data_IF_447631413449
#
_entry.id   IF_447631413449
#
_cell.length_a   1.000
_cell.length_b   1.000
_cell.length_c   1.000
_cell.angle_alpha   90.00
_cell.angle_beta   90.00
_cell.angle_gamma   90.00
#
_symmetry.space_group_name_H-M   'P 1'
#
loop_
_entity.id
_entity.type
_entity.pdbx_description
1 polymer ?
#
# COMPACT_ATOMS: atom_id res chain seq x y z
N UNK A 1 -3.03 -23.79 51.65
CA UNK A 1 -3.75 -23.14 51.37
C UNK A 1 -4.55 -23.14 50.04
N UNK A 2 -5.80 -23.54 50.30
CA UNK A 2 -6.74 -23.47 48.67
C UNK A 2 -6.78 -22.02 47.89
N UNK A 3 -6.64 -22.47 46.61
CA UNK A 3 -6.49 -21.05 45.55
C UNK A 3 -7.80 -20.49 45.15
N UNK A 4 -7.57 -19.29 45.37
CA UNK A 4 -9.06 -18.07 44.77
C UNK A 4 -9.37 -18.76 43.66
N UNK A 5 -10.10 -19.52 43.33
CA UNK A 5 -10.88 -19.55 42.08
C UNK A 5 -11.57 -18.74 41.49
N UNK A 6 -11.89 -17.25 42.45
CA UNK A 6 -13.13 -15.98 42.12
C UNK A 6 -12.35 -15.10 41.08
N UNK A 7 -11.50 -15.01 40.66
CA UNK A 7 -10.82 -14.06 39.91
C UNK A 7 -11.23 -14.37 38.42
N UNK A 8 -11.73 -15.15 37.87
CA UNK A 8 -11.59 -15.96 36.53
C UNK A 8 -13.34 -15.92 36.95
N UNK A 9 -13.31 -14.47 35.72
CA UNK A 9 -15.16 -14.85 35.10
C UNK A 9 -15.18 -15.58 34.00
N UNK A 10 -15.88 -16.21 34.00
CA UNK A 10 -16.21 -17.82 32.95
C UNK A 10 -17.23 -16.30 32.10
N UNK A 11 -17.06 -15.71 31.26
CA UNK A 11 -18.03 -15.05 30.50
C UNK A 11 -18.47 -15.97 29.46
N UNK A 12 -19.39 -16.08 29.12
CA UNK A 12 -19.95 -17.44 28.01
C UNK A 12 -19.94 -16.55 26.41
N UNK A 13 -19.89 -15.13 26.78
CA UNK A 13 -19.99 -14.49 25.36
C UNK A 13 -18.68 -13.76 24.67
N UNK A 14 -17.68 -13.76 25.37
CA UNK A 14 -16.45 -13.50 24.73
C UNK A 14 -16.55 -15.18 23.46
N UNK A 15 -16.76 -14.31 22.74
CA UNK A 15 -16.38 -15.12 21.08
C UNK A 15 -14.86 -15.39 21.23
N UNK A 16 -14.11 -15.91 20.90
CA UNK A 16 -12.66 -16.57 20.60
C UNK A 16 -12.20 -15.99 19.57
N UNK A 17 -11.31 -15.11 19.76
CA UNK A 17 -10.37 -14.59 18.76
C UNK A 17 -9.83 -15.08 17.38
N UNK A 18 -10.94 -14.88 16.39
CA UNK A 18 -10.94 -15.18 14.92
C UNK A 18 -9.87 -15.99 14.76
N UNK A 19 -9.12 -16.78 15.20
CA UNK A 19 -7.62 -17.24 14.61
C UNK A 19 -8.29 -18.34 13.13
N UNK A 20 -9.10 -18.50 12.96
CA UNK A 20 -9.59 -19.41 11.94
C UNK A 20 -9.78 -19.04 10.57
N UNK A 21 -10.29 -17.89 9.98
CA UNK A 21 -10.34 -16.81 9.48
C UNK A 21 -8.48 -16.65 8.22
N UNK A 22 -7.91 -16.32 9.34
CA UNK A 22 -6.68 -16.30 9.06
C UNK A 22 -5.62 -17.58 8.22
N UNK A 23 -6.25 -18.87 8.90
CA UNK A 23 -5.62 -20.00 8.06
C UNK A 23 -5.80 -20.44 6.61
N UNK A 24 -7.34 -20.09 6.79
CA UNK A 24 -8.30 -20.29 5.36
C UNK A 24 -7.58 -19.29 4.07
N UNK A 25 -7.47 -17.85 4.67
CA UNK A 25 -7.40 -17.13 3.93
C UNK A 25 -5.50 -16.90 3.61
N UNK A 26 -4.66 -17.31 4.08
CA UNK A 26 -3.15 -17.85 3.93
C UNK A 26 -3.11 -18.77 2.89
N UNK A 27 -3.73 -20.07 2.81
CA UNK A 27 -4.37 -21.27 1.98
C UNK A 27 -4.51 -20.75 0.43
N UNK A 28 -5.73 -19.66 0.66
CA UNK A 28 -6.10 -19.49 -0.91
C UNK A 28 -5.47 -18.42 -1.36
N UNK A 29 -4.67 -17.58 -0.57
CA UNK A 29 -3.62 -16.44 -1.02
C UNK A 29 -2.50 -17.36 -1.15
N UNK A 30 -1.94 -18.21 -0.85
CA UNK A 30 -0.93 -19.02 -1.38
C UNK A 30 -0.85 -19.90 -2.48
N UNK A 31 -2.22 -20.30 -2.68
CA UNK A 31 -2.85 -21.07 -3.75
C UNK A 31 -2.92 -20.03 -4.89
N UNK A 32 -3.43 -18.67 -4.68
CA UNK A 32 -3.66 -17.89 -5.73
C UNK A 32 -2.28 -16.62 -5.77
N UNK A 33 -1.18 -16.93 -5.29
CA UNK A 33 0.56 -16.93 -5.57
C UNK A 33 0.85 -18.12 -6.58
N UNK A 34 0.55 -19.49 -5.93
CA UNK A 34 1.07 -20.14 -6.56
C UNK A 34 0.86 -20.19 -8.01
N UNK A 35 -0.45 -19.85 -8.43
CA UNK A 35 -1.02 -19.93 -9.99
C UNK A 35 -0.47 -18.28 -10.81
N UNK A 36 -0.48 -17.20 -10.35
CA UNK A 36 -0.07 -16.20 -10.36
C UNK A 36 1.80 -16.23 -11.07
N UNK A 37 2.27 -17.01 -10.16
CA UNK A 37 3.70 -17.35 -10.40
C UNK A 37 4.01 -18.23 -11.94
N UNK A 38 2.91 -19.17 -11.99
CA UNK A 38 2.82 -19.83 -13.23
C UNK A 38 2.50 -19.19 -14.58
N UNK A 39 1.66 -18.20 -14.24
CA UNK A 39 1.20 -17.72 -15.65
C UNK A 39 1.66 -15.97 -15.79
N UNK A 40 2.64 -15.97 -14.66
CA UNK A 40 3.64 -14.09 -15.36
C UNK A 40 4.71 -14.42 -14.97
N UNK A 41 5.67 -14.28 -15.80
CA UNK A 41 7.61 -14.16 -15.61
C UNK A 41 7.59 -13.39 -14.10
N UNK A 42 8.54 -13.86 -13.25
CA UNK A 42 9.02 -13.30 -11.65
C UNK A 42 9.12 -11.80 -12.92
N UNK A 43 8.77 -11.02 -11.45
CA UNK A 43 8.79 -9.24 -11.85
C UNK A 43 10.34 -8.57 -11.40
N UNK A 44 10.90 -9.60 -11.62
CA UNK A 44 12.05 -8.77 -11.27
C UNK A 44 12.04 -9.50 -9.86
N UNK A 45 13.95 -9.11 -9.18
CA UNK A 45 14.16 -9.21 -8.26
C UNK A 45 13.55 -8.53 -7.14
N UNK A 46 12.87 -9.65 -5.73
CA UNK A 46 12.68 -8.75 -4.45
C UNK A 46 13.71 -7.78 -4.11
N UNK A 47 14.12 -6.64 -4.39
CA UNK A 47 15.65 -5.54 -4.64
C UNK A 47 16.94 -6.59 -4.35
N UNK A 48 17.84 -5.93 -5.28
CA UNK A 48 19.05 -6.33 -5.55
C UNK A 48 19.86 -6.00 -3.70
N UNK A 49 20.06 -6.49 -3.47
CA UNK A 49 20.89 -6.27 -2.00
C UNK A 49 22.05 -5.63 -2.41
N UNK A 50 22.80 -4.99 -3.72
CA UNK A 50 24.33 -4.01 -3.82
C UNK A 50 23.37 -2.74 -4.40
N UNK A 51 23.06 -2.13 -3.80
CA UNK A 51 23.13 -0.80 -3.97
C UNK A 51 22.68 0.41 -2.72
N UNK A 52 23.92 0.52 -1.93
CA UNK A 52 24.31 1.35 -0.67
C UNK A 52 23.55 2.44 -1.33
N UNK A 53 23.60 3.39 -2.28
CA UNK A 53 22.62 4.38 -2.32
C UNK A 53 21.23 4.09 -3.26
N UNK A 54 20.14 3.30 -3.19
CA UNK A 54 18.93 3.30 -3.28
C UNK A 54 18.61 3.67 -1.65
N UNK A 55 17.59 4.41 -1.56
CA UNK A 55 17.22 5.30 -1.04
C UNK A 55 16.44 3.75 0.42
N UNK A 56 16.94 4.18 1.42
CA UNK A 56 16.54 2.50 2.44
C UNK A 56 14.91 2.41 2.79
N UNK A 57 14.15 1.88 1.59
CA UNK A 57 12.81 1.80 2.27
C UNK A 57 12.78 0.75 3.25
N UNK A 58 12.58 1.44 4.42
CA UNK A 58 12.35 1.06 5.93
C UNK A 58 11.52 -0.22 5.68
N UNK A 59 12.34 -1.23 6.16
CA UNK A 59 11.22 -2.10 6.45
C UNK A 59 10.90 -2.21 7.72
N UNK A 60 9.68 -2.28 8.38
CA UNK A 60 8.93 -1.17 9.58
C UNK A 60 9.75 -2.58 10.15
N UNK A 61 10.41 -2.16 11.55
CA UNK A 61 10.91 -2.68 12.74
C UNK A 61 9.81 -2.59 13.72
N UNK A 62 9.22 -2.78 14.78
CA UNK A 62 8.34 -2.31 15.85
C UNK A 62 9.01 -2.40 16.96
N UNK A 63 9.96 -2.44 16.73
CA UNK A 63 10.99 -2.27 18.48
C UNK A 63 11.74 -1.00 18.01
N UNK A 64 11.77 -0.17 17.23
CA UNK A 64 12.03 1.48 17.16
C UNK A 64 11.41 2.46 16.49
N UNK A 65 11.02 3.37 17.83
CA UNK A 65 10.17 4.37 17.80
C UNK A 65 10.21 5.31 16.75
N UNK A 66 12.02 5.29 16.31
CA UNK A 66 12.14 6.30 15.19
C UNK A 66 12.11 5.50 13.47
N UNK A 67 12.17 4.22 13.82
CA UNK A 67 12.12 3.13 12.37
C UNK A 67 10.46 3.58 12.09
N UNK A 68 9.40 3.18 13.02
CA UNK A 68 8.02 3.91 12.76
C UNK A 68 7.52 5.10 12.26
N UNK A 69 8.50 6.60 13.02
CA UNK A 69 8.10 7.94 12.77
C UNK A 69 8.50 7.50 11.28
N UNK A 70 9.65 7.09 10.58
CA UNK A 70 9.98 7.53 9.41
C UNK A 70 9.58 6.44 8.47
N UNK A 71 8.69 5.52 8.50
CA UNK A 71 7.68 4.65 7.66
C UNK A 71 6.80 5.22 7.54
N UNK A 72 5.93 6.05 8.69
CA UNK A 72 5.04 6.84 8.38
C UNK A 72 5.34 8.44 7.80
N UNK A 73 6.11 8.97 8.03
CA UNK A 73 7.04 9.75 6.93
C UNK A 73 7.11 9.30 5.34
N UNK A 74 8.00 8.24 4.98
CA UNK A 74 7.86 7.64 4.10
C UNK A 74 6.52 7.61 3.34
N UNK A 75 5.44 6.46 4.33
CA UNK A 75 4.44 6.51 3.48
C UNK A 75 3.55 7.88 3.02
N UNK A 76 3.36 9.12 3.80
CA UNK A 76 2.73 9.96 3.39
C UNK A 76 3.71 10.98 2.30
N UNK A 77 5.01 10.44 1.76
CA UNK A 77 5.59 10.91 0.81
C UNK A 77 5.02 10.12 -0.45
N UNK A 78 4.86 8.76 -0.27
CA UNK A 78 4.84 7.89 -1.48
C UNK A 78 3.34 8.30 -1.33
N UNK A 79 2.65 8.04 -1.00
CA UNK A 79 0.81 7.92 -1.05
C UNK A 79 0.47 9.31 -1.17
N UNK A 80 0.65 10.77 -0.55
CA UNK A 80 0.78 11.80 -1.12
C UNK A 80 1.60 12.60 -2.14
N UNK A 81 1.94 11.68 -2.96
CA UNK A 81 3.24 12.65 -3.91
C UNK A 81 4.02 13.60 -3.48
N UNK A 82 4.55 13.67 -2.55
CA UNK A 82 5.38 14.59 -1.31
C UNK A 82 4.75 16.10 -1.29
N UNK A 83 3.09 15.88 -1.08
CA UNK A 83 2.50 16.52 0.01
C UNK A 83 2.13 16.25 0.85
N UNK A 84 2.80 16.87 2.08
CA UNK A 84 2.65 16.93 3.43
C UNK A 84 1.85 16.91 3.84
N UNK A 85 0.82 16.53 4.80
CA UNK A 85 -0.21 17.05 5.49
C UNK A 85 -0.05 17.79 6.20
N UNK A 86 -0.91 18.69 6.79
CA UNK A 86 -0.81 19.77 8.03
C UNK A 86 -1.39 18.67 9.37
N UNK A 87 -0.80 19.64 10.48
CA UNK A 87 -1.53 19.00 11.61
C UNK A 87 -2.67 18.47 11.72
N UNK A 88 -3.50 19.13 11.57
CA UNK A 88 -4.78 18.70 12.01
C UNK A 88 -5.22 18.14 10.61
N UNK A 89 -4.67 17.60 9.54
CA UNK A 89 -5.29 16.98 8.54
C UNK A 89 -4.45 15.46 8.42
N UNK A 90 -3.54 15.65 9.34
CA UNK A 90 -3.07 14.28 9.61
C UNK A 90 -4.04 13.27 10.86
N UNK A 91 -4.06 11.67 10.06
CA UNK A 91 -4.99 11.26 10.60
C UNK A 91 -4.43 10.29 11.81
N UNK A 92 -4.37 11.20 12.90
CA UNK A 92 -4.09 10.36 14.09
C UNK A 92 -4.35 9.45 14.52
N UNK A 93 -5.82 9.01 15.25
CA UNK A 93 -5.95 7.98 15.31
C UNK A 93 -5.22 6.37 14.62
N UNK A 94 -5.54 6.41 13.19
CA UNK A 94 -4.37 5.36 12.23
C UNK A 94 -3.05 5.00 12.32
N UNK A 95 -1.98 6.14 12.46
CA UNK A 95 -1.19 6.48 13.73
C UNK A 95 -0.74 6.10 14.27
N UNK A 96 -1.58 5.70 15.95
CA UNK A 96 -1.46 5.38 17.11
C UNK A 96 -1.77 3.69 17.09
N UNK A 97 -3.41 3.87 16.17
CA UNK A 97 -3.05 1.69 15.86
C UNK A 97 -1.86 1.19 15.25
N UNK A 98 -1.02 1.90 14.26
CA UNK A 98 0.28 1.56 13.50
C UNK A 98 1.27 1.42 14.36
N UNK A 99 0.96 2.59 15.45
CA UNK A 99 2.13 2.12 17.05
C UNK A 99 2.18 1.42 17.75
N UNK A 100 0.51 1.08 17.64
CA UNK A 100 0.42 -0.10 18.99
C UNK A 100 0.77 -1.59 18.05
N UNK A 101 0.95 -1.47 17.07
CA UNK A 101 1.01 -3.10 16.17
C UNK A 101 -0.53 -3.34 15.98
N UNK A 102 -1.70 -2.73 15.98
CA UNK A 102 -2.90 -3.20 15.75
C UNK A 102 -2.99 -3.45 14.42
N UNK A 103 -2.38 -2.58 13.25
CA UNK A 103 -2.98 -2.92 12.21
C UNK A 103 -1.35 -2.62 11.52
N UNK A 104 -1.06 -3.30 10.41
CA UNK A 104 0.01 -3.83 9.42
C UNK A 104 0.17 -2.05 8.66
N UNK A 105 1.53 -2.27 8.05
CA UNK A 105 1.88 -0.60 7.22
C UNK A 105 0.56 -0.54 5.80
N UNK A 106 0.53 -2.29 4.93
CA UNK A 106 -0.40 -2.52 4.08
C UNK A 106 -2.22 -2.38 4.40
N UNK A 107 -2.66 -2.58 6.13
CA UNK A 107 -3.62 -1.75 6.30
C UNK A 107 -3.60 -0.46 6.60
N UNK A 108 -2.62 0.09 7.00
CA UNK A 108 -2.12 1.76 7.41
C UNK A 108 -2.40 2.32 5.83
N UNK A 109 -1.85 1.94 4.77
CA UNK A 109 -1.92 2.32 3.70
C UNK A 109 -3.52 2.42 2.94
N UNK A 110 -3.84 1.52 3.33
CA UNK A 110 -5.57 1.78 2.99
C UNK A 110 -6.44 1.97 3.26
N UNK A 111 -6.05 2.60 4.64
CA UNK A 111 -6.97 3.82 4.94
C UNK A 111 -6.84 5.21 5.37
N UNK A 112 -5.30 5.05 4.75
CA UNK A 112 -4.81 6.79 4.38
C UNK A 112 -5.60 6.88 2.64
N UNK A 113 -5.03 6.03 2.55
CA UNK A 113 -5.74 6.11 0.60
C UNK A 113 -7.52 5.88 0.51
N UNK A 114 -8.05 5.76 1.69
CA UNK A 114 -9.32 6.43 1.98
C UNK A 114 -10.09 7.16 2.97
N UNK A 115 -8.99 8.04 3.30
CA UNK A 115 -9.14 9.27 3.92
C UNK A 115 -9.88 10.22 3.01
N UNK A 116 -10.72 11.41 3.85
CA UNK A 116 -11.15 12.51 3.31
C UNK A 116 -9.49 13.42 2.44
N UNK A 117 -8.86 13.35 3.16
CA UNK A 117 -7.60 14.43 2.35
C UNK A 117 -7.14 13.44 0.96
N UNK A 118 -6.87 12.29 1.05
CA UNK A 118 -6.73 11.42 0.06
C UNK A 118 -7.74 11.62 -1.35
N UNK A 119 -8.56 11.59 -0.94
CA UNK A 119 -9.92 11.95 -1.74
C UNK A 119 -10.45 13.14 -2.56
N UNK A 120 -9.90 14.15 -1.49
CA UNK A 120 -9.90 16.20 -2.06
C UNK A 120 -8.70 15.49 -3.14
N UNK A 121 -7.49 15.85 -2.64
CA UNK A 121 -6.62 15.82 -3.68
C UNK A 121 -6.66 15.05 -5.17
N UNK A 122 -6.62 13.89 -4.73
CA UNK A 122 -6.68 13.11 -5.92
C UNK A 122 -8.38 12.04 -6.68
N UNK A 123 -9.15 12.78 -6.24
CA UNK A 123 -10.60 12.11 -6.57
C UNK A 123 -11.29 13.50 -6.91
N UNK A 124 -11.36 14.45 -6.28
CA UNK A 124 -12.23 15.45 -6.69
C UNK A 124 -11.32 16.81 -7.39
N UNK A 125 -10.25 16.84 -6.80
CA UNK A 125 -9.73 17.99 -8.27
C UNK A 125 -8.83 17.22 -9.54
N UNK A 126 -8.71 16.27 -9.32
CA UNK A 126 -8.27 15.69 -10.49
C UNK A 126 -9.06 14.81 -11.67
N UNK A 127 -8.70 14.41 -13.07
CA UNK A 127 -9.78 13.82 -13.53
C UNK A 127 -9.43 12.70 -14.08
N UNK A 128 -10.80 12.00 -13.78
CA UNK A 128 -10.72 10.44 -13.59
C UNK A 128 -9.52 9.29 -14.11
N UNK A 129 -8.96 9.92 -15.42
CA UNK A 129 -7.95 8.91 -16.16
C UNK A 129 -6.36 9.39 -14.82
N UNK A 130 -6.52 10.44 -14.43
CA UNK A 130 -5.45 11.10 -13.57
C UNK A 130 -5.06 10.51 -12.45
N UNK A 131 -6.17 10.42 -11.82
CA UNK A 131 -6.60 9.54 -10.24
C UNK A 131 -6.17 8.32 -10.59
N UNK A 132 -6.91 7.12 -11.74
CA UNK A 132 -6.61 6.02 -11.66
C UNK A 132 -4.31 5.73 -12.06
N UNK A 133 -4.09 6.81 -12.99
CA UNK A 133 -2.96 6.44 -12.67
C UNK A 133 -2.18 6.76 -11.55
N UNK A 134 -2.34 8.05 -10.60
CA UNK A 134 -2.02 7.97 -9.58
C UNK A 134 -2.19 7.18 -8.22
N UNK A 135 -3.26 6.73 -8.45
CA UNK A 135 -3.32 5.37 -7.89
C UNK A 135 -2.47 4.20 -7.95
N UNK A 136 -2.13 3.75 -9.13
CA UNK A 136 -0.70 2.87 -9.11
C UNK A 136 0.09 3.24 -9.06
N UNK A 137 0.31 4.77 -9.51
CA UNK A 137 2.09 5.13 -8.81
C UNK A 137 2.19 5.13 -7.32
N UNK A 138 1.12 5.66 -6.48
CA UNK A 138 1.19 5.57 -5.41
C UNK A 138 1.24 4.33 -4.34
N UNK A 139 -0.05 3.52 -4.92
CA UNK A 139 0.36 1.94 -3.74
C UNK A 139 1.14 1.04 -4.42
N UNK A 140 1.37 0.99 -6.69
CA UNK A 140 2.03 0.00 -6.50
C UNK A 140 3.27 -0.19 -7.23
N UNK A 141 3.74 1.35 -7.23
CA UNK A 141 4.83 2.27 -7.63
C UNK A 141 5.29 2.01 -8.67
N UNK A 142 4.06 2.01 -9.77
CA UNK A 142 4.64 1.68 -11.03
C UNK A 142 3.03 2.74 -11.83
N UNK A 143 3.67 3.12 -13.41
CA UNK A 143 2.17 3.62 -13.98
C UNK A 143 1.37 2.65 -14.50
N UNK A 144 0.65 2.64 -15.03
CA UNK A 144 -0.32 1.81 -15.88
C UNK A 144 0.36 1.06 -17.12
N UNK A 145 0.71 -0.29 -17.53
CA UNK A 145 1.04 -1.16 -18.85
C UNK A 145 0.39 -0.55 -19.74
N UNK A 146 -1.24 -1.04 -19.72
CA UNK A 146 -2.20 -1.31 -20.66
C UNK A 146 -3.19 -0.31 -20.78
N UNK A 147 -3.75 -0.04 -22.02
CA UNK A 147 -5.41 0.34 -22.13
C UNK A 147 -6.04 -0.50 -21.09
N UNK A 148 -6.17 -1.80 -21.10
CA UNK A 148 -7.14 -2.82 -20.82
C UNK A 148 -7.46 -2.42 -19.08
N UNK A 149 -5.81 -2.37 -18.56
CA UNK A 149 -5.87 -2.31 -17.35
C UNK A 149 -6.59 -0.93 -17.26
N UNK A 150 -6.25 -0.27 -17.43
CA UNK A 150 -7.26 1.43 -17.55
C UNK A 150 -8.55 1.31 -17.83
N UNK A 151 -9.18 0.53 -18.48
CA UNK A 151 -10.64 0.23 -18.61
C UNK A 151 -11.14 -0.70 -17.73
N UNK A 152 -10.38 -1.65 -17.24
CA UNK A 152 -11.03 -2.41 -16.06
C UNK A 152 -11.33 -1.92 -15.18
N UNK A 153 -10.42 -0.99 -14.52
CA UNK A 153 -10.37 -0.14 -13.27
C UNK A 153 -11.38 0.94 -13.01
N UNK A 154 -11.52 1.53 -14.44
CA UNK A 154 -12.58 2.29 -14.78
C UNK A 154 -13.92 1.70 -14.18
N UNK A 155 -14.29 0.57 -14.96
CA UNK A 155 -15.52 -0.31 -14.81
C UNK A 155 -15.91 -0.50 -13.61
N UNK A 156 -14.68 -1.05 -12.88
CA UNK A 156 -14.75 -0.90 -11.63
C UNK A 156 -15.27 0.49 -10.27
N UNK A 157 -14.43 1.27 -10.81
CA UNK A 157 -15.00 2.51 -9.84
C UNK A 157 -16.29 2.68 -10.50
N UNK A 158 -16.65 2.47 -11.95
CA UNK A 158 -18.35 2.89 -11.91
C UNK A 158 -18.97 2.35 -11.13
N UNK A 159 -18.63 0.50 -11.11
CA UNK A 159 -19.70 -0.45 -10.25
C UNK A 159 -19.62 0.01 -9.17
N UNK A 160 -18.34 -0.06 -8.42
CA UNK A 160 -18.34 -0.36 -6.88
C UNK A 160 -17.45 0.82 -6.30
N UNK A 161 -17.61 2.23 -6.84
CA UNK A 161 -16.74 2.87 -6.43
C UNK A 161 -15.29 2.77 -6.21
N UNK A 162 -15.25 4.50 -5.81
CA UNK A 162 -13.37 4.05 -5.57
C UNK A 162 -12.42 3.50 -4.48
N UNK A 163 -13.34 3.55 -2.98
CA UNK A 163 -12.73 3.14 -1.97
C UNK A 163 -12.24 1.19 -2.29
N UNK A 164 -12.93 0.90 -3.40
CA UNK A 164 -13.03 -0.39 -3.76
C UNK A 164 -12.13 -1.15 -4.59
N UNK A 165 -11.75 0.28 -5.40
CA UNK A 165 -10.66 0.71 -6.46
C UNK A 165 -9.52 0.40 -5.64
N UNK A 166 -8.99 1.32 -4.83
CA UNK A 166 -7.98 0.71 -3.56
C UNK A 166 -7.79 -0.37 -3.29
N UNK A 167 -8.84 -0.79 -2.55
CA UNK A 167 -8.95 -1.92 -1.92
C UNK A 167 -8.54 -3.18 -2.93
N UNK A 168 -8.78 -3.33 -4.03
CA UNK A 168 -8.34 -4.04 -5.72
C UNK A 168 -6.95 -4.11 -6.04
N UNK A 169 -6.30 -2.99 -5.59
CA UNK A 169 -5.18 -2.53 -6.43
C UNK A 169 -4.24 -2.99 -4.77
N UNK A 170 -4.66 -3.02 -3.49
CA UNK A 170 -3.89 -3.32 -2.36
C UNK A 170 -3.80 -5.08 -2.11
N UNK A 171 -4.95 -5.23 -2.58
CA UNK A 171 -5.07 -7.21 -2.24
C UNK A 171 -4.67 -7.86 -3.67
N UNK A 172 -4.11 -6.99 -4.69
CA UNK A 172 -3.71 -7.51 -5.65
C UNK A 172 -2.12 -8.11 -5.69
N UNK A 173 -2.15 -9.81 -6.20
CA UNK A 173 -1.53 -10.18 -5.82
C UNK A 173 0.37 -9.78 -6.13
N UNK A 174 0.42 -8.72 -7.07
CA UNK A 174 1.16 -7.96 -8.15
C UNK A 174 2.17 -7.37 -6.36
N UNK A 175 1.22 -6.59 -5.51
CA UNK A 175 1.22 -6.06 -4.27
C UNK A 175 1.95 -6.61 -3.07
N UNK A 176 1.40 -7.99 -2.90
CA UNK A 176 1.62 -9.10 -1.97
C UNK A 176 3.15 -9.60 -2.40
N UNK A 177 3.59 -9.70 -3.31
CA UNK A 177 4.66 -10.40 -4.23
C UNK A 177 5.92 -9.66 -3.36
N UNK A 178 5.49 -8.45 -3.95
CA UNK A 178 6.38 -6.99 -3.99
C UNK A 178 6.59 -6.59 -2.77
N UNK A 179 5.81 -5.98 -1.71
CA UNK A 179 5.51 -4.94 -0.67
C UNK A 179 5.19 -6.26 0.69
N UNK A 180 4.32 -6.97 0.28
CA UNK A 180 3.87 -8.01 1.68
C UNK A 180 3.10 -7.18 2.35
N UNK A 181 3.43 -7.12 3.77
CA UNK A 181 2.90 -6.30 4.72
C UNK A 181 3.16 -5.22 5.34
N UNK A 182 4.64 -5.27 5.54
CA UNK A 182 5.23 -4.70 6.17
C UNK A 182 6.75 -3.72 5.45
N UNK A 183 6.17 -2.94 4.31
CA UNK A 183 6.93 -2.93 3.59
C UNK A 183 6.24 -1.24 2.52
N UNK A 184 6.99 -0.30 3.01
CA UNK A 184 6.01 0.79 2.40
C UNK A 184 6.31 0.56 0.75
N UNK A 185 5.42 1.23 0.08
CA UNK A 185 5.36 1.14 -1.12
C UNK A 185 6.45 2.15 -2.18
N UNK A 186 7.22 1.86 -2.80
CA UNK A 186 8.64 2.51 -3.54
C UNK A 186 8.15 2.71 -5.02
N UNK A 187 8.85 3.96 -6.11
CA UNK A 187 8.93 3.58 -7.40
C UNK A 187 9.57 2.30 -7.82
N UNK A 188 9.04 1.61 -8.71
CA UNK A 188 9.59 0.52 -8.87
C UNK A 188 10.49 0.46 -10.63
N UNK A 189 10.08 1.30 -11.27
CA UNK A 189 10.67 1.04 -12.38
C UNK A 189 11.51 2.18 -12.83
N UNK A 190 12.10 2.43 -12.03
CA UNK A 190 13.39 3.59 -12.53
C UNK A 190 14.46 3.03 -13.38
N UNK A 191 14.94 1.97 -13.06
CA UNK A 191 16.22 0.83 -13.89
C UNK A 191 15.60 -0.13 -14.71
N UNK A 192 14.24 0.13 -15.03
CA UNK A 192 13.80 -0.47 -16.32
C UNK A 192 14.28 -2.08 -16.06
N UNK A 193 13.34 -2.84 -15.05
CA UNK A 193 13.35 -4.34 -14.58
C UNK A 193 13.30 -5.01 -16.25
N UNK A 194 14.06 -5.94 -16.33
CA UNK A 194 13.59 -6.89 -17.34
C UNK A 194 12.21 -7.40 -17.35
N UNK A 195 11.79 -7.68 -18.66
CA UNK A 195 10.55 -7.56 -18.88
C UNK A 195 9.49 -6.76 -18.63
N UNK A 196 9.83 -5.08 -18.75
CA UNK A 196 9.45 -4.52 -18.53
C UNK A 196 9.72 -3.55 -19.88
N UNK A 197 8.08 -3.07 -20.24
CA UNK A 197 8.10 -1.96 -21.22
C UNK A 197 8.97 -0.53 -21.38
N UNK A 198 9.79 -0.36 -21.91
CA UNK A 198 10.34 1.15 -22.00
C UNK A 198 9.67 2.53 -21.82
N UNK A 199 8.16 2.11 -22.30
CA UNK A 199 7.18 3.04 -22.41
C UNK A 199 6.34 2.99 -20.52
N UNK A 200 6.76 2.20 -20.08
CA UNK A 200 6.43 2.12 -18.27
C UNK A 200 7.69 3.30 -17.95
N UNK A 201 9.08 3.09 -18.17
CA UNK A 201 10.43 3.76 -17.68
C UNK A 201 10.02 5.00 -17.97
N UNK A 202 9.36 5.42 -19.00
CA UNK A 202 9.26 6.62 -19.32
C UNK A 202 7.98 7.60 -18.97
N UNK A 203 6.85 6.62 -18.36
CA UNK A 203 5.65 7.04 -17.76
C UNK A 203 6.35 7.73 -16.32
N UNK A 204 6.82 6.75 -16.11
CA UNK A 204 7.44 6.58 -14.58
C UNK A 204 8.29 8.07 -14.60
N UNK A 205 8.85 8.09 -15.05
CA UNK A 205 9.60 9.57 -15.12
C UNK A 205 9.11 10.48 -15.26
N UNK A 206 8.15 10.66 -15.85
CA UNK A 206 7.20 11.99 -16.24
C UNK A 206 6.32 12.50 -14.89
N UNK A 207 5.74 11.41 -14.14
CA UNK A 207 5.15 11.40 -13.01
C UNK A 207 6.21 11.76 -11.94
N UNK A 208 7.95 11.55 -12.05
CA UNK A 208 8.32 11.61 -10.93
C UNK A 208 9.98 12.47 -11.46
N UNK A 209 9.35 13.51 -11.38
CA UNK A 209 10.38 14.36 -12.13
C UNK A 209 11.37 15.27 -11.41
N UNK A 210 11.20 14.95 -9.47
CA UNK A 210 11.84 15.20 -9.09
C UNK A 210 12.02 15.45 -7.52
N UNK A 211 13.03 15.73 -6.60
CA UNK A 211 12.23 14.97 -5.14
C UNK A 211 11.52 15.85 -4.26
N UNK A 212 11.76 17.30 -4.81
CA UNK A 212 11.18 18.45 -4.71
C UNK A 212 9.97 18.78 -5.24
N UNK A 213 9.40 18.14 -6.75
CA UNK A 213 8.23 18.13 -7.22
C UNK A 213 7.27 17.08 -6.06
N UNK A 214 5.39 18.02 -6.41
CA UNK A 214 4.63 17.07 -6.09
C UNK A 214 3.25 16.32 -6.98
N UNK A 215 3.11 16.06 -6.78
CA UNK A 215 1.64 15.90 -7.89
C UNK A 215 0.84 16.37 -8.07
N UNK A 216 0.65 17.86 -6.82
CA UNK A 216 -0.36 18.60 -6.91
C UNK A 216 0.06 19.92 -7.86
N UNK A 217 1.42 20.02 -8.40
CA UNK A 217 1.85 21.17 -8.54
C UNK A 217 1.20 21.73 -10.15
N UNK A 218 0.58 20.52 -10.74
CA UNK A 218 0.59 20.53 -12.72
C UNK A 218 -1.41 20.65 -13.04
N UNK A 219 -2.37 21.18 -12.10
CA UNK A 219 -3.40 21.36 -12.19
C UNK A 219 -3.52 22.98 -12.25
#
# INVERSE_FOLDING_TARGET
MPGQQSLFTNNPNSKPREVSKNRMSQIRDAFKLANYVKENNVIGEKSTQNSKDLFTYEQFHPHSDEALLMAIQAVYIQVFGNLRPMESERPKDIERRLRNGDISIREFLRNICKSDFYKKYYLENVNQSKCIELSFMHLLGRPLIDNKEFESNIKLINEEGFERHIDSLIDSLEYQEIFGEDIVPYPRFWNSPCGSTTSIFKKTTSFRIGSASSDNVTY
#
